data_IF_745334588927
#
_entry.id   IF_745334588927
#
_cell.length_a   1.000
_cell.length_b   1.000
_cell.length_c   1.000
_cell.angle_alpha   90.00
_cell.angle_beta   90.00
_cell.angle_gamma   90.00
#
_symmetry.space_group_name_H-M   'P 1'
#
loop_
_entity.id
_entity.type
_entity.pdbx_description
1 polymer ?
#
# COMPACT_ATOMS: atom_id res chain seq x y z
N UNK A 1 9.71 -2.58 20.08
CA UNK A 1 9.82 -2.90 18.85
C UNK A 1 9.18 -2.18 17.91
N UNK A 2 9.59 -1.61 16.95
CA UNK A 2 8.77 -0.97 15.87
C UNK A 2 8.21 -1.78 14.77
N UNK A 3 7.16 -1.63 13.98
CA UNK A 3 6.61 -2.58 13.57
C UNK A 3 6.19 -1.84 12.03
N UNK A 4 6.14 -2.31 10.70
CA UNK A 4 5.85 -1.83 9.33
C UNK A 4 5.37 -2.25 8.61
N UNK A 5 4.13 -2.20 7.97
CA UNK A 5 3.47 -3.00 6.94
C UNK A 5 3.58 -2.49 5.76
N UNK A 6 4.24 -3.29 4.99
CA UNK A 6 4.24 -2.99 3.59
C UNK A 6 3.22 -3.86 3.05
N UNK A 7 1.95 -3.05 1.97
CA UNK A 7 0.73 -3.64 1.27
C UNK A 7 1.22 -3.14 -0.29
N UNK A 8 1.16 -4.68 -1.11
CA UNK A 8 0.79 -4.95 -2.21
C UNK A 8 0.31 -5.29 -2.77
N UNK A 9 -0.46 -4.87 -4.35
CA UNK A 9 -1.49 -6.25 -4.72
C UNK A 9 -1.39 -7.17 -5.70
N UNK A 10 0.51 -6.97 -5.72
CA UNK A 10 1.09 -8.30 -6.88
C UNK A 10 2.60 -8.59 -5.69
N UNK A 11 2.35 -9.94 -4.81
CA UNK A 11 3.04 -10.14 -4.53
C UNK A 11 5.14 -10.32 -4.91
N UNK A 12 5.11 -10.05 -6.36
CA UNK A 12 6.32 -10.11 -6.75
C UNK A 12 6.82 -8.89 -6.89
N UNK A 13 5.90 -7.75 -6.32
CA UNK A 13 5.97 -6.40 -6.12
C UNK A 13 7.31 -5.92 -5.52
N UNK A 14 7.65 -6.09 -4.21
CA UNK A 14 8.47 -5.66 -2.93
C UNK A 14 10.10 -6.47 -3.78
N UNK A 15 10.07 -7.57 -3.95
CA UNK A 15 10.86 -8.15 -4.08
C UNK A 15 12.02 -7.71 -5.51
N UNK A 16 11.06 -7.21 -6.76
CA UNK A 16 11.63 -6.64 -7.53
C UNK A 16 11.91 -5.28 -7.44
N UNK A 17 11.04 -4.34 -6.88
CA UNK A 17 11.00 -3.01 -6.81
C UNK A 17 11.61 -1.63 -5.38
N UNK A 18 11.24 -2.80 -4.42
CA UNK A 18 10.90 -2.23 -2.77
C UNK A 18 12.03 -2.67 -1.64
N UNK A 19 12.86 -3.54 -2.21
CA UNK A 19 13.74 -4.43 -0.69
C UNK A 19 14.82 -3.27 -0.94
N UNK A 20 14.68 -1.74 -0.97
CA UNK A 20 15.84 -0.78 -0.84
C UNK A 20 15.14 -0.33 0.34
N UNK A 21 13.32 -0.09 0.06
CA UNK A 21 12.55 0.45 0.85
C UNK A 21 12.60 -0.38 2.65
N UNK A 22 12.32 -2.01 2.04
CA UNK A 22 12.71 -3.28 3.28
C UNK A 22 13.70 -2.78 4.22
N UNK A 23 15.21 -2.72 3.60
CA UNK A 23 16.31 -2.43 3.86
C UNK A 23 16.51 -1.04 4.69
N UNK A 24 16.10 0.31 4.31
CA UNK A 24 15.83 1.07 4.92
C UNK A 24 14.88 1.07 6.16
N UNK A 25 13.80 0.12 6.29
CA UNK A 25 12.96 0.16 7.42
C UNK A 25 14.02 -0.50 8.19
N UNK A 26 14.30 -1.98 8.05
CA UNK A 26 15.30 -2.57 8.69
C UNK A 26 16.17 -1.40 9.51
N UNK A 27 17.27 -0.91 8.90
CA UNK A 27 17.78 -0.57 9.61
C UNK A 27 17.86 0.40 10.38
N UNK A 28 16.64 1.26 10.68
CA UNK A 28 16.00 1.94 11.00
C UNK A 28 14.93 1.21 12.54
N UNK A 29 15.10 0.16 12.58
CA UNK A 29 15.08 -0.67 13.79
C UNK A 29 13.50 -1.02 13.67
N UNK A 30 12.76 -0.89 12.40
CA UNK A 30 11.50 -1.96 12.14
C UNK A 30 11.52 -3.54 11.90
N UNK A 31 10.90 -4.39 12.56
CA UNK A 31 10.16 -5.66 11.93
C UNK A 31 9.35 -5.35 10.76
N UNK A 32 9.65 -5.82 9.69
CA UNK A 32 8.91 -5.41 8.33
C UNK A 32 8.13 -6.77 7.83
N UNK A 33 6.75 -6.15 7.62
CA UNK A 33 5.65 -7.23 7.51
C UNK A 33 5.51 -6.84 6.39
N UNK A 34 4.96 -7.73 5.37
CA UNK A 34 4.70 -7.76 3.90
C UNK A 34 3.27 -8.47 3.77
N UNK A 35 1.89 -7.77 3.22
CA UNK A 35 0.89 -8.23 3.30
C UNK A 35 0.77 -7.75 1.53
N UNK A 36 0.55 -9.29 1.12
CA UNK A 36 0.13 -9.06 -0.77
C UNK A 36 -0.69 -10.84 -0.72
N UNK A 37 -1.27 -10.37 -2.18
CA UNK A 37 -1.59 -11.71 -2.53
C UNK A 37 -0.67 -13.12 -3.06
N UNK A 38 -0.15 -13.78 -2.40
CA UNK A 38 0.69 -14.43 -2.80
C UNK A 38 -0.01 -16.03 -2.55
N UNK A 39 -1.50 -16.87 -3.22
CA UNK A 39 -1.99 -17.43 -3.77
C UNK A 39 -1.88 -17.33 -5.17
N UNK A 40 -2.27 -16.05 -5.69
CA UNK A 40 -1.75 -16.05 -6.87
C UNK A 40 -0.86 -14.62 -7.78
N UNK A 41 0.40 -15.34 -7.44
CA UNK A 41 1.70 -14.49 -7.50
C UNK A 41 1.54 -14.29 -9.86
N UNK A 42 1.94 -12.90 -9.45
CA UNK A 42 1.95 -12.06 -10.94
C UNK A 42 3.51 -12.29 -11.85
N UNK A 43 4.33 -12.19 -10.71
CA UNK A 43 5.64 -12.22 -10.75
C UNK A 43 6.16 -13.22 -9.84
N UNK A 44 7.45 -14.75 -10.66
CA UNK A 44 8.00 -15.38 -9.65
C UNK A 44 8.65 -14.74 -7.97
N UNK A 45 8.16 -15.33 -7.10
CA UNK A 45 8.17 -14.72 -5.86
C UNK A 45 8.86 -15.95 -5.17
N UNK A 46 10.08 -16.14 -4.49
CA UNK A 46 10.67 -16.96 -3.42
C UNK A 46 9.92 -16.38 -1.93
N UNK A 47 9.36 -16.52 -1.28
CA UNK A 47 8.86 -16.66 -0.12
C UNK A 47 9.86 -17.44 0.80
N UNK A 48 10.58 -17.96 0.56
CA UNK A 48 11.33 -18.28 1.49
C UNK A 48 12.51 -17.36 1.84
N UNK A 49 13.09 -17.23 0.52
CA UNK A 49 14.33 -15.97 0.43
C UNK A 49 13.57 -14.79 1.35
N UNK A 50 12.39 -14.34 0.99
CA UNK A 50 11.54 -13.22 1.72
C UNK A 50 11.77 -13.20 3.00
N UNK A 51 11.65 -14.50 3.65
CA UNK A 51 11.27 -15.13 5.16
C UNK A 51 13.12 -14.97 5.44
N UNK A 52 14.05 -15.52 4.95
CA UNK A 52 15.12 -15.41 4.92
C UNK A 52 15.63 -13.58 5.09
N UNK A 53 15.55 -13.00 4.41
CA UNK A 53 15.38 -11.90 4.47
C UNK A 53 14.93 -10.84 5.38
N UNK A 54 14.67 -11.39 5.80
CA UNK A 54 13.62 -11.02 7.58
C UNK A 54 12.37 -10.47 7.45
N UNK A 55 11.77 -10.65 6.62
CA UNK A 55 9.79 -10.29 6.24
C UNK A 55 9.21 -11.19 6.83
N UNK A 56 8.30 -10.58 7.41
CA UNK A 56 7.21 -11.74 7.88
C UNK A 56 6.06 -11.28 6.70
N UNK A 57 5.35 -13.08 6.07
CA UNK A 57 4.60 -12.55 5.46
C UNK A 57 3.07 -12.92 5.92
N UNK A 58 2.17 -12.13 4.89
CA UNK A 58 0.50 -11.97 5.42
C UNK A 58 -0.15 -12.04 3.71
N UNK A 59 -0.50 -13.45 3.66
CA UNK A 59 -1.09 -13.58 2.62
C UNK A 59 -2.79 -12.63 3.01
N UNK A 60 -3.22 -11.71 2.04
CA UNK A 60 -4.93 -11.30 1.74
C UNK A 60 -5.30 -11.66 0.77
N UNK A 61 -6.56 -11.38 0.51
CA UNK A 61 -7.24 -11.87 -1.11
C UNK A 61 -7.69 -10.45 -1.86
N UNK A 62 -6.25 -9.05 -1.77
CA UNK A 62 -6.44 -8.04 -2.40
C UNK A 62 -6.54 -8.44 -3.86
N UNK A 63 -7.42 -7.80 -4.68
CA UNK A 63 -6.78 -7.90 -6.10
C UNK A 63 -6.64 -6.54 -6.58
N UNK A 64 -6.63 -6.46 -8.10
CA UNK A 64 -6.05 -4.97 -9.10
C UNK A 64 -7.74 -4.55 -9.02
N UNK A 65 -8.63 -4.93 -9.34
CA UNK A 65 -10.00 -4.63 -10.04
C UNK A 65 -10.60 -4.27 -8.64
N UNK A 66 -11.43 -2.92 -8.65
CA UNK A 66 -12.06 -2.29 -7.23
C UNK A 66 -13.49 -3.17 -7.60
N UNK A 67 -13.79 -3.88 -8.66
CA UNK A 67 -15.07 -4.32 -9.23
C UNK A 67 -15.23 -5.46 -8.27
N UNK A 68 -13.84 -6.41 -7.66
CA UNK A 68 -13.57 -7.49 -7.04
C UNK A 68 -14.19 -7.48 -5.57
N UNK A 69 -15.59 -6.68 -5.24
CA UNK A 69 -15.54 -6.08 -4.07
C UNK A 69 -15.53 -7.05 -2.50
N UNK A 70 -15.96 -8.16 -3.20
CA UNK A 70 -16.02 -9.09 -2.32
C UNK A 70 -15.11 -9.66 -1.72
N UNK A 71 -13.83 -9.75 -2.08
CA UNK A 71 -11.95 -10.01 -2.51
C UNK A 71 -11.76 -8.76 -1.38
N UNK A 72 -11.97 -7.72 -2.18
CA UNK A 72 -11.16 -6.27 -1.19
C UNK A 72 -11.65 -5.76 -0.15
N UNK A 73 -12.77 -6.51 0.15
CA UNK A 73 -13.45 -5.93 1.55
C UNK A 73 -13.04 -7.69 2.37
N UNK A 74 -12.71 -8.42 1.92
CA UNK A 74 -12.19 -9.55 2.72
C UNK A 74 -10.45 -9.11 2.80
N UNK A 75 -9.48 -8.79 2.36
CA UNK A 75 -8.61 -7.40 2.22
C UNK A 75 -8.53 -7.07 3.42
N UNK A 76 -9.39 -5.96 3.29
CA UNK A 76 -9.32 -4.76 4.24
C UNK A 76 -9.91 -5.63 5.33
N UNK A 77 -10.57 -6.43 5.49
CA UNK A 77 -10.70 -6.95 7.21
C UNK A 77 -9.87 -7.63 7.92
N UNK A 78 -8.45 -8.24 7.00
CA UNK A 78 -7.86 -9.10 7.15
C UNK A 78 -6.51 -8.02 7.77
N UNK A 79 -6.27 -6.84 6.68
CA UNK A 79 -5.43 -6.03 7.22
C UNK A 79 -5.32 -5.01 8.10
N UNK A 80 -6.49 -5.00 8.56
CA UNK A 80 -7.23 -3.77 9.66
C UNK A 80 -6.74 -5.15 11.19
N UNK A 81 -7.20 -6.19 10.56
CA UNK A 81 -6.90 -7.30 11.93
C UNK A 81 -5.14 -7.10 12.14
N UNK A 82 -4.61 -7.22 10.52
CA UNK A 82 -3.04 -7.63 11.15
C UNK A 82 -2.36 -6.30 11.89
N UNK A 83 -2.95 -5.17 11.52
CA UNK A 83 -2.25 -3.89 12.21
C UNK A 83 -2.81 -3.69 13.50
N UNK A 84 -4.00 -4.09 13.64
CA UNK A 84 -3.90 -4.34 15.24
C UNK A 84 -3.15 -5.69 15.98
N UNK A 85 -3.03 -6.64 15.33
CA UNK A 85 -2.43 -7.86 16.50
C UNK A 85 -1.14 -7.67 16.28
N UNK A 86 0.01 -7.68 15.15
CA UNK A 86 0.85 -6.86 15.27
C UNK A 86 1.78 -5.32 15.54
N UNK A 87 0.52 -4.85 15.91
CA UNK A 87 0.89 -3.49 16.51
C UNK A 87 1.59 -2.41 15.62
N UNK A 88 1.04 -2.69 14.28
CA UNK A 88 1.83 -1.44 13.36
C UNK A 88 1.82 -0.25 13.77
N UNK A 89 2.99 0.01 13.47
CA UNK A 89 2.99 1.55 13.82
C UNK A 89 3.10 2.48 12.71
N UNK A 90 3.89 1.57 11.43
CA UNK A 90 4.22 2.56 10.11
C UNK A 90 3.54 1.85 8.73
N UNK A 91 2.26 1.95 8.04
CA UNK A 91 1.89 1.35 6.46
C UNK A 91 2.45 2.39 5.62
N UNK A 92 3.30 1.37 4.79
CA UNK A 92 3.54 1.62 3.54
C UNK A 92 2.71 1.15 1.88
N UNK A 93 2.10 1.40 1.51
CA UNK A 93 0.84 0.96 0.38
C UNK A 93 1.54 1.38 -1.19
N UNK A 94 1.47 0.39 -1.59
CA UNK A 94 1.74 0.58 -2.97
C UNK A 94 0.79 0.53 -4.08
N UNK A 95 0.74 0.23 -5.44
CA UNK A 95 -0.32 0.32 -6.63
C UNK A 95 -1.71 0.50 -5.98
N UNK A 96 -2.78 0.76 -7.33
CA UNK A 96 -3.62 1.38 -6.63
C UNK A 96 -4.48 0.85 -5.53
N UNK A 97 -5.03 0.12 -5.95
CA UNK A 97 -5.63 -1.12 -5.03
C UNK A 97 -5.32 -1.48 -3.38
N UNK A 98 -3.60 -1.42 -3.48
CA UNK A 98 -3.16 -1.79 -2.13
C UNK A 98 -3.30 -0.30 -1.31
N UNK A 99 -2.93 0.90 -2.05
CA UNK A 99 -3.41 2.12 -1.78
C UNK A 99 -4.69 2.30 -1.12
N UNK A 100 -5.77 1.79 -1.63
CA UNK A 100 -6.95 2.23 -1.45
C UNK A 100 -7.27 1.71 0.04
N UNK A 101 -7.14 0.01 0.01
CA UNK A 101 -7.15 -0.58 0.69
C UNK A 101 -6.54 -0.47 1.97
N UNK A 102 -5.71 -0.31 1.78
CA UNK A 102 -4.24 -0.05 2.87
C UNK A 102 -4.84 0.78 4.01
N UNK A 103 -4.68 2.06 3.16
CA UNK A 103 -4.83 3.50 3.82
C UNK A 103 -6.50 3.32 4.54
N UNK A 104 -8.07 2.62 3.85
CA UNK A 104 -8.94 2.40 4.76
C UNK A 104 -8.73 1.52 5.97
N UNK A 105 -7.80 0.68 5.63
CA UNK A 105 -7.55 -0.57 6.82
C UNK A 105 -6.76 0.37 7.82
N UNK A 106 -5.53 0.81 7.99
CA UNK A 106 -5.19 2.10 8.82
C UNK A 106 -6.06 2.80 9.31
N UNK A 107 -6.79 3.55 8.67
CA UNK A 107 -7.68 4.18 9.80
C UNK A 107 -8.62 3.45 10.17
N UNK A 108 -9.61 2.70 9.94
CA UNK A 108 -10.43 1.51 10.40
C UNK A 108 -9.37 1.08 11.87
N UNK A 109 -8.69 0.68 12.09
CA UNK A 109 -7.77 -0.47 12.75
C UNK A 109 -7.93 0.27 14.05
N UNK A 110 -7.99 1.79 13.96
CA UNK A 110 -7.71 2.63 15.66
C UNK A 110 -6.42 2.27 16.21
N UNK A 111 -5.09 2.15 15.51
CA UNK A 111 -4.12 2.09 15.78
C UNK A 111 -3.35 3.39 15.90
N UNK A 112 -3.77 4.45 14.56
CA UNK A 112 -3.26 5.39 14.02
C UNK A 112 -2.06 5.31 13.60
N UNK A 113 -1.47 4.43 12.62
CA UNK A 113 -0.39 3.95 12.24
C UNK A 113 0.19 5.26 11.20
N UNK A 114 1.16 6.01 11.40
CA UNK A 114 1.92 6.57 10.43
C UNK A 114 2.17 6.04 8.53
N UNK A 115 1.43 6.54 7.94
CA UNK A 115 0.53 6.16 6.65
C UNK A 115 1.43 6.88 5.37
N UNK A 116 2.34 5.87 4.28
CA UNK A 116 2.85 6.16 3.19
C UNK A 116 2.25 5.74 2.29
N UNK A 117 2.11 6.15 1.11
CA UNK A 117 1.57 6.03 0.30
C UNK A 117 2.58 6.07 -1.20
N UNK A 118 3.22 5.22 -2.01
CA UNK A 118 3.96 5.66 -3.44
C UNK A 118 3.14 5.52 -3.99
N UNK A 119 2.28 6.61 -5.06
CA UNK A 119 2.24 6.60 -6.27
C UNK A 119 3.56 6.39 -7.27
N UNK A 120 3.04 5.07 -8.19
CA UNK A 120 3.31 4.46 -9.07
C UNK A 120 2.95 4.88 -10.65
N UNK A 121 2.22 6.14 -10.56
CA UNK A 121 1.60 6.85 -11.63
C UNK A 121 0.13 7.07 -11.56
N UNK A 122 -0.34 8.08 -11.56
CA UNK A 122 -1.90 8.31 -10.96
C UNK A 122 -2.52 7.84 -12.54
N UNK A 123 -3.79 8.03 -12.46
CA UNK A 123 -4.29 7.82 -13.14
C UNK A 123 -5.04 8.82 -14.19
N UNK A 124 -5.15 10.08 -13.88
CA UNK A 124 -5.21 11.19 -13.80
C UNK A 124 -3.99 12.18 -14.28
N UNK A 125 -3.77 12.23 -15.60
CA UNK A 125 -2.92 12.97 -16.25
C UNK A 125 -2.85 13.31 -17.33
N UNK A 126 -2.66 14.41 -17.73
CA UNK A 126 -2.66 15.38 -18.67
C UNK A 126 -2.96 14.68 -19.91
N UNK A 127 -4.52 15.01 -20.52
CA UNK A 127 -4.76 13.94 -21.58
C UNK A 127 -5.50 12.26 -21.21
N UNK A 128 -5.71 12.48 -19.51
CA UNK A 128 -6.66 11.21 -19.63
C UNK A 128 -7.94 11.49 -19.34
N UNK A 129 -8.76 10.70 -20.00
CA UNK A 129 -10.51 10.85 -20.10
C UNK A 129 -10.73 11.17 -18.65
N UNK A 130 -12.12 12.16 -19.02
CA UNK A 130 -12.04 12.89 -18.31
C UNK A 130 -13.00 12.00 -17.04
N UNK A 131 -13.46 10.63 -16.94
CA UNK A 131 -14.08 9.77 -16.16
C UNK A 131 -12.62 9.46 -15.13
N UNK A 132 -11.58 9.02 -15.92
CA UNK A 132 -10.52 8.84 -14.81
C UNK A 132 -10.40 10.09 -13.68
N UNK A 133 -10.80 11.53 -14.24
CA UNK A 133 -10.45 12.60 -13.36
C UNK A 133 -11.02 12.37 -12.00
N UNK A 134 -12.82 12.07 -13.09
CA UNK A 134 -13.77 12.21 -11.74
C UNK A 134 -13.34 11.28 -10.88
N UNK A 135 -13.32 10.19 -10.75
CA UNK A 135 -13.45 8.86 -10.15
C UNK A 135 -11.92 8.46 -9.51
N UNK A 136 -10.76 8.67 -10.04
CA UNK A 136 -9.28 8.29 -9.42
C UNK A 136 -8.50 9.58 -8.57
N UNK A 137 -8.91 10.64 -9.26
CA UNK A 137 -8.81 12.19 -8.63
C UNK A 137 -9.73 12.23 -7.28
N UNK A 138 -10.89 11.68 -7.37
CA UNK A 138 -11.62 12.29 -5.80
C UNK A 138 -11.41 11.15 -4.77
N UNK A 139 -11.15 9.96 -5.15
CA UNK A 139 -10.64 8.71 -4.61
C UNK A 139 -9.28 9.32 -4.03
N UNK A 140 -8.32 9.19 -4.83
CA UNK A 140 -6.89 9.70 -3.97
C UNK A 140 -6.79 11.32 -3.31
N UNK A 141 -7.87 12.29 -3.44
CA UNK A 141 -8.37 13.24 -2.70
C UNK A 141 -9.12 13.36 -1.55
N UNK A 142 -9.90 11.97 -1.86
CA UNK A 142 -10.12 11.64 -0.32
C UNK A 142 -9.37 11.05 0.63
N UNK A 143 -8.74 9.85 0.15
CA UNK A 143 -7.75 9.08 0.76
C UNK A 143 -6.78 9.50 1.23
N UNK A 144 -6.21 11.07 0.87
CA UNK A 144 -5.13 11.76 1.11
C UNK A 144 -5.34 12.35 2.87
N UNK A 145 -7.01 12.64 3.15
CA UNK A 145 -6.93 12.74 4.73
C UNK A 145 -6.50 11.64 5.00
N UNK A 146 -6.55 10.40 4.81
CA UNK A 146 -5.42 9.37 5.78
C UNK A 146 -4.27 8.63 5.51
N UNK A 147 -3.90 9.93 4.70
CA UNK A 147 -2.11 9.60 4.40
C UNK A 147 -1.19 10.84 5.19
N UNK A 148 -0.37 9.96 5.80
CA UNK A 148 0.92 11.36 6.71
C UNK A 148 1.59 11.47 5.15
N UNK A 149 2.11 11.08 4.25
CA UNK A 149 3.37 11.05 3.18
C UNK A 149 2.55 9.94 1.90
N UNK A 150 2.68 11.14 0.84
CA UNK A 150 2.54 10.47 -0.44
C UNK A 150 3.92 10.71 -1.40
N UNK A 151 4.33 9.36 -1.55
CA UNK A 151 5.74 9.30 -2.91
C UNK A 151 5.31 9.52 -3.85
N UNK A 152 6.08 10.26 -4.57
CA UNK A 152 5.49 10.25 -6.63
C UNK A 152 6.73 10.02 -7.30
N UNK A 153 7.01 9.38 -8.32
CA UNK A 153 7.76 8.69 -8.96
C UNK A 153 8.29 9.52 -10.26
N UNK A 154 7.69 10.78 -10.74
CA UNK A 154 7.75 12.01 -11.72
C UNK A 154 6.94 13.03 -11.43
N UNK A 155 7.49 14.05 -11.85
CA UNK A 155 7.40 15.47 -11.42
C UNK A 155 5.64 15.82 -11.69
N UNK A 156 5.02 15.58 -12.49
CA UNK A 156 3.66 15.46 -13.32
C UNK A 156 2.78 15.43 -11.77
N UNK A 157 3.14 13.88 -11.07
CA UNK A 157 1.91 13.50 -10.48
C UNK A 157 2.44 13.80 -8.95
N UNK A 158 3.55 14.85 -8.71
CA UNK A 158 4.20 15.65 -7.41
C UNK A 158 3.40 16.44 -7.49
N UNK A 159 2.95 17.23 -8.68
CA UNK A 159 2.30 18.35 -8.87
C UNK A 159 0.78 18.98 -8.69
N UNK A 160 0.15 17.25 -9.02
CA UNK A 160 -0.89 16.74 -8.51
C UNK A 160 -1.59 16.40 -7.20
N UNK A 161 -0.03 15.65 -6.36
CA UNK A 161 0.03 15.09 -5.25
C UNK A 161 -0.32 16.63 -4.15
N UNK A 162 0.30 17.63 -4.46
CA UNK A 162 0.74 18.80 -3.66
C UNK A 162 -0.80 19.39 -3.78
N UNK A 163 -1.60 19.43 -4.08
CA UNK A 163 -3.34 20.03 -4.39
C UNK A 163 -3.80 19.27 -3.36
N UNK A 164 -3.39 18.30 -2.55
CA UNK A 164 -3.79 16.90 -1.75
C UNK A 164 -3.66 17.78 -0.50
N UNK A 165 -5.07 17.70 0.48
CA UNK A 165 -4.85 18.18 2.23
C UNK A 165 -4.16 16.80 2.58
N UNK A 166 -3.09 16.49 3.48
CA UNK A 166 -3.37 15.18 3.84
C UNK A 166 -2.85 15.47 4.79
N UNK A 167 -3.10 14.41 5.95
CA UNK A 167 -3.26 13.97 7.58
C UNK A 167 -2.96 15.05 8.20
#
# INVERSE_FOLDING_TARGET
MKHALIITTISGFVPQFEMNDVRILQENGYTVHYASDFENPIYNINQTQLKRDGLILHHIDIRKSPFQITKNTKAFLQLKQIIRKEQISLVHCHNPMGGVVGRLAAKASGREPYVVYTAHGFHFYEGAPKKNWLLYYMAERFLAAFTDRIITINREDYERANRFRLK
#
